data_IF_645064535757
#
_entry.id   IF_645064535757
#
_cell.length_a   1.000
_cell.length_b   1.000
_cell.length_c   1.000
_cell.angle_alpha   90.00
_cell.angle_beta   90.00
_cell.angle_gamma   90.00
#
_symmetry.space_group_name_H-M   'P 1'
#
loop_
_entity.id
_entity.type
_entity.pdbx_description
1 polymer ?
#
# COMPACT_ATOMS: atom_id res chain seq x y z
N UNK A 1 -6.30 -56.73 -65.28
CA UNK A 1 -5.05 -56.93 -63.76
C UNK A 1 -5.07 -55.90 -62.79
N UNK A 2 -5.03 -55.97 -61.75
CA UNK A 2 -5.31 -55.06 -60.63
C UNK A 2 -4.43 -53.19 -60.37
N UNK A 3 -5.57 -52.92 -59.86
CA UNK A 3 -5.73 -51.02 -60.02
C UNK A 3 -4.92 -51.18 -58.87
N UNK A 4 -3.80 -49.88 -58.79
CA UNK A 4 -3.07 -49.53 -57.19
C UNK A 4 -3.77 -47.74 -57.90
N UNK A 5 -4.73 -48.04 -56.18
CA UNK A 5 -5.10 -46.36 -55.81
C UNK A 5 -4.09 -45.71 -55.34
N UNK A 6 -3.87 -44.26 -55.81
CA UNK A 6 -2.86 -43.39 -54.69
C UNK A 6 -3.52 -42.88 -53.64
N UNK A 7 -3.86 -43.07 -52.82
CA UNK A 7 -4.77 -42.34 -51.90
C UNK A 7 -3.95 -41.07 -51.26
N UNK A 8 -4.45 -39.97 -51.23
CA UNK A 8 -3.72 -38.68 -51.26
C UNK A 8 -4.41 -38.87 -49.82
N UNK A 9 -3.41 -38.47 -48.45
CA UNK A 9 -4.14 -38.50 -46.60
C UNK A 9 -4.00 -36.97 -47.16
N UNK A 10 -5.18 -36.00 -47.28
CA UNK A 10 -5.11 -35.17 -46.70
C UNK A 10 -5.16 -34.50 -45.23
N UNK A 11 -3.91 -34.20 -44.16
CA UNK A 11 -4.14 -33.70 -42.82
C UNK A 11 -4.28 -32.54 -42.88
N UNK A 12 -5.97 -32.60 -42.79
CA UNK A 12 -6.74 -30.93 -42.54
C UNK A 12 -5.81 -30.43 -40.66
N UNK A 13 -4.62 -29.64 -40.62
CA UNK A 13 -4.58 -29.35 -39.46
C UNK A 13 -6.09 -28.32 -39.09
N UNK A 14 -6.61 -28.52 -38.16
CA UNK A 14 -7.34 -27.26 -36.95
C UNK A 14 -6.44 -26.44 -36.78
N UNK A 15 -6.06 -25.49 -36.82
CA UNK A 15 -5.81 -24.97 -35.36
C UNK A 15 -6.87 -24.38 -34.70
N UNK A 16 -6.66 -25.06 -33.67
CA UNK A 16 -8.20 -23.83 -32.61
C UNK A 16 -7.40 -22.56 -31.82
N UNK A 17 -7.79 -21.22 -32.95
CA UNK A 17 -7.38 -20.50 -31.95
C UNK A 17 -7.96 -20.16 -31.14
N UNK A 18 -7.06 -20.84 -29.55
CA UNK A 18 -7.89 -20.31 -28.24
C UNK A 18 -7.92 -19.31 -28.44
N UNK A 19 -8.80 -18.21 -27.99
CA UNK A 19 -9.54 -16.90 -27.56
C UNK A 19 -9.53 -16.59 -26.28
N UNK A 20 -8.75 -16.59 -25.92
CA UNK A 20 -8.52 -16.40 -24.43
C UNK A 20 -9.68 -15.05 -24.34
N UNK A 21 -10.47 -15.30 -23.79
CA UNK A 21 -11.39 -14.29 -23.00
C UNK A 21 -10.94 -13.53 -22.24
N UNK A 22 -9.90 -12.49 -22.44
CA UNK A 22 -9.33 -11.26 -21.36
C UNK A 22 -10.93 -10.80 -20.72
N UNK A 23 -11.14 -11.41 -19.42
CA UNK A 23 -11.79 -10.66 -18.97
C UNK A 23 -10.87 -9.17 -18.28
N UNK A 24 -11.94 -8.10 -18.38
CA UNK A 24 -11.33 -6.85 -18.17
C UNK A 24 -11.24 -6.85 -16.45
N UNK A 25 -9.84 -6.87 -16.13
CA UNK A 25 -9.69 -6.67 -14.73
C UNK A 25 -10.20 -5.59 -14.04
N UNK A 26 -11.09 -6.46 -12.79
CA UNK A 26 -12.06 -5.56 -12.28
C UNK A 26 -11.14 -4.85 -11.16
N UNK A 27 -11.76 -3.64 -11.13
CA UNK A 27 -10.77 -2.54 -9.99
C UNK A 27 -11.08 -2.99 -8.96
N UNK A 28 -9.88 -3.43 -8.04
CA UNK A 28 -9.55 -3.80 -6.51
C UNK A 28 -10.57 -2.79 -5.83
N UNK A 29 -11.44 -3.04 -4.84
CA UNK A 29 -12.14 -2.33 -3.88
C UNK A 29 -11.49 -3.44 -2.29
N UNK A 30 -12.16 -2.29 -1.30
CA UNK A 30 -11.54 -2.65 -0.58
C UNK A 30 -12.70 -3.81 0.04
N UNK A 31 -13.09 -4.27 1.27
CA UNK A 31 -14.55 -4.90 1.85
C UNK A 31 -14.99 -3.76 2.67
N UNK A 32 -15.83 -3.68 3.09
CA UNK A 32 -16.52 -2.80 3.65
C UNK A 32 -16.35 -2.91 5.36
N UNK A 33 -16.24 -2.03 6.01
CA UNK A 33 -15.99 -2.36 7.20
C UNK A 33 -17.18 -2.40 8.09
N UNK A 34 -16.89 -3.16 8.94
CA UNK A 34 -18.26 -3.71 9.92
C UNK A 34 -18.87 -3.11 11.15
N UNK A 35 -18.22 -2.13 11.66
CA UNK A 35 -18.23 -0.99 12.35
C UNK A 35 -19.32 -0.16 12.33
N UNK A 36 -19.99 0.45 13.31
CA UNK A 36 -21.12 1.68 13.14
C UNK A 36 -20.46 2.09 13.20
N UNK A 37 -18.87 3.19 13.00
CA UNK A 37 -18.43 4.12 13.15
C UNK A 37 -18.41 4.81 11.85
N UNK A 38 -18.38 6.08 11.40
CA UNK A 38 -17.53 6.15 9.88
C UNK A 38 -15.92 6.50 10.39
N UNK A 39 -14.96 6.52 9.36
CA UNK A 39 -13.71 6.65 9.30
C UNK A 39 -12.58 8.13 8.56
N UNK A 40 -12.14 8.55 9.54
CA UNK A 40 -11.39 9.27 9.47
C UNK A 40 -10.27 9.53 9.28
N UNK A 41 -9.19 9.88 8.89
CA UNK A 41 -7.78 9.57 8.83
C UNK A 41 -7.36 11.35 8.79
N UNK A 42 -5.97 10.90 9.64
CA UNK A 42 -5.15 12.52 9.85
C UNK A 42 -3.37 12.01 9.52
N UNK A 43 -2.63 13.00 8.87
CA UNK A 43 -1.04 12.35 9.07
C UNK A 43 -0.21 13.29 9.78
N UNK A 44 0.99 12.50 10.29
CA UNK A 44 1.70 13.29 10.90
C UNK A 44 3.42 13.08 10.46
N UNK A 45 3.92 14.63 10.59
CA UNK A 45 5.61 14.30 10.38
C UNK A 45 6.34 14.40 11.35
N UNK A 46 6.80 13.29 11.83
CA UNK A 46 7.15 13.43 13.60
C UNK A 46 8.75 13.11 13.21
N UNK A 47 9.23 14.31 13.63
CA UNK A 47 11.20 13.76 14.20
C UNK A 47 11.02 13.79 15.54
N UNK A 48 11.57 12.19 15.70
CA UNK A 48 12.71 11.71 16.92
C UNK A 48 14.02 12.42 17.73
N UNK A 49 13.63 13.76 18.10
CA UNK A 49 14.38 14.32 18.60
C UNK A 49 15.85 14.08 19.42
N UNK A 50 15.75 12.74 20.35
CA UNK A 50 16.30 12.08 21.07
C UNK A 50 17.43 11.24 20.43
N UNK A 51 16.69 10.35 19.21
CA UNK A 51 17.30 9.17 18.77
C UNK A 51 18.03 9.74 17.70
N UNK A 52 19.09 9.32 17.22
CA UNK A 52 19.78 9.48 15.67
C UNK A 52 19.03 8.33 14.65
N UNK A 53 19.52 8.70 13.39
CA UNK A 53 18.41 7.81 12.26
C UNK A 53 19.53 6.52 12.05
N UNK A 54 19.45 5.45 12.44
CA UNK A 54 20.37 4.43 12.32
C UNK A 54 20.47 4.00 11.25
N UNK A 55 19.96 4.96 10.00
CA UNK A 55 20.06 4.31 8.95
C UNK A 55 20.95 6.11 7.92
N UNK A 56 21.02 6.80 8.31
CA UNK A 56 21.87 8.37 8.31
C UNK A 56 23.37 8.07 8.27
N UNK A 57 23.92 8.38 7.52
CA UNK A 57 25.77 8.39 7.63
C UNK A 57 25.72 9.86 8.70
N UNK A 58 24.92 10.53 8.49
CA UNK A 58 25.17 11.82 9.18
C UNK A 58 24.43 11.45 10.91
N UNK A 59 25.99 11.51 11.35
CA UNK A 59 25.29 10.86 13.19
C UNK A 59 24.39 12.12 13.96
N UNK A 60 24.38 13.38 13.26
CA UNK A 60 23.56 14.41 13.38
C UNK A 60 22.00 14.19 13.28
N UNK A 61 21.54 13.69 11.84
CA UNK A 61 20.54 13.09 11.63
C UNK A 61 19.72 12.75 12.90
N UNK A 62 18.36 12.74 12.71
CA UNK A 62 17.58 12.57 13.63
C UNK A 62 16.16 11.94 13.23
N UNK A 63 15.66 10.45 13.50
CA UNK A 63 14.71 9.92 13.20
C UNK A 63 13.47 10.22 12.82
N UNK A 64 13.25 10.52 11.44
CA UNK A 64 11.65 10.68 10.88
C UNK A 64 10.87 9.77 10.69
N UNK A 65 9.33 10.60 10.77
CA UNK A 65 8.97 9.34 10.97
C UNK A 65 7.27 9.98 10.32
N UNK A 66 6.92 9.55 9.19
CA UNK A 66 5.09 9.12 8.74
C UNK A 66 4.51 9.00 9.36
N UNK A 67 3.35 9.54 10.12
CA UNK A 67 2.67 8.61 11.08
C UNK A 67 0.96 9.00 10.48
N UNK A 68 0.58 8.00 10.19
CA UNK A 68 -0.92 7.95 9.75
C UNK A 68 -1.91 7.60 10.73
N UNK A 69 -2.85 8.19 11.06
CA UNK A 69 -3.54 7.72 12.14
C UNK A 69 -5.40 7.71 11.95
N UNK A 70 -6.25 6.78 11.86
CA UNK A 70 -7.16 6.23 11.58
C UNK A 70 -7.83 5.89 12.78
N UNK A 71 -8.96 6.74 12.35
CA UNK A 71 -10.14 7.13 13.78
C UNK A 71 -11.60 6.80 13.59
N UNK A 72 -12.55 6.73 14.46
CA UNK A 72 -13.85 6.68 14.13
C UNK A 72 -14.07 7.90 14.04
N UNK A 73 -15.43 8.41 13.39
CA UNK A 73 -16.35 9.54 13.42
C UNK A 73 -17.85 9.23 13.05
N UNK A 74 -18.64 10.42 13.39
CA UNK A 74 -19.88 9.87 14.15
C UNK A 74 -20.78 8.99 13.32
N UNK A 75 -20.78 8.94 12.14
CA UNK A 75 -21.61 7.80 10.95
C UNK A 75 -20.36 7.26 9.57
N UNK A 76 -21.12 6.28 9.53
CA UNK A 76 -20.22 5.85 8.17
C UNK A 76 -21.12 6.73 6.59
N UNK A 77 -20.48 7.00 5.92
CA UNK A 77 -21.07 7.86 4.49
C UNK A 77 -21.44 6.47 3.55
N UNK A 78 -22.28 6.23 3.00
CA UNK A 78 -22.85 5.57 1.89
C UNK A 78 -21.87 6.08 0.58
N UNK A 79 -21.38 5.47 0.31
CA UNK A 79 -19.75 5.23 -1.34
C UNK A 79 -18.69 6.19 -0.47
N UNK A 80 -18.34 5.80 0.61
CA UNK A 80 -17.16 6.64 0.91
C UNK A 80 -15.86 6.30 -0.13
N UNK A 81 -15.12 7.55 -0.47
CA UNK A 81 -14.24 8.19 -2.07
C UNK A 81 -13.31 8.33 -1.22
N UNK A 82 -12.66 8.18 -0.10
CA UNK A 82 -11.28 8.33 0.68
C UNK A 82 -10.17 7.71 -0.28
N UNK A 83 -9.09 8.96 -0.59
CA UNK A 83 -8.07 8.76 -1.24
C UNK A 83 -7.45 6.84 -0.42
N UNK A 84 -7.03 6.24 -1.29
CA UNK A 84 -6.55 4.82 -0.50
C UNK A 84 -4.87 5.37 0.13
N UNK A 85 -4.01 5.88 -0.60
CA UNK A 85 -2.55 6.14 -0.21
C UNK A 85 -2.30 8.11 -0.79
N UNK A 86 -1.73 8.65 0.20
CA UNK A 86 -1.90 9.67 -0.91
C UNK A 86 -0.42 9.97 -0.98
N UNK A 87 -0.07 10.87 -1.58
CA UNK A 87 1.05 10.93 -2.49
C UNK A 87 0.99 9.64 -2.99
N UNK A 88 0.35 8.86 -3.60
CA UNK A 88 0.93 7.97 -4.75
C UNK A 88 1.56 7.91 -5.84
N UNK A 89 1.29 9.46 -6.41
CA UNK A 89 1.62 9.77 -8.05
C UNK A 89 3.65 10.26 -7.80
N UNK A 90 3.81 11.18 -6.69
CA UNK A 90 4.84 11.14 -5.64
C UNK A 90 5.69 10.23 -5.69
N UNK A 91 5.10 9.11 -5.16
CA UNK A 91 5.91 7.71 -5.00
C UNK A 91 6.52 6.99 -6.38
N UNK A 92 5.26 7.11 -7.30
CA UNK A 92 5.35 6.60 -8.71
C UNK A 92 6.58 7.59 -9.66
N UNK A 93 6.71 8.69 -9.41
CA UNK A 93 7.56 9.49 -9.90
C UNK A 93 9.25 9.64 -9.41
N UNK A 94 9.03 9.11 -8.13
CA UNK A 94 10.35 9.21 -7.37
C UNK A 94 11.33 8.14 -8.05
N UNK A 95 12.99 8.20 -8.41
CA UNK A 95 13.63 7.16 -8.17
C UNK A 95 13.96 6.62 -6.95
N UNK A 96 13.91 5.11 -7.91
CA UNK A 96 14.15 4.21 -6.31
C UNK A 96 12.60 3.12 -6.38
N UNK A 97 11.60 4.05 -7.34
CA UNK A 97 10.13 3.09 -7.15
C UNK A 97 10.32 2.03 -8.37
N UNK A 98 11.11 1.22 -8.58
CA UNK A 98 10.90 0.70 -9.70
C UNK A 98 10.40 -0.78 -9.42
N UNK A 99 10.62 -1.59 -7.83
CA UNK A 99 9.73 -2.44 -7.72
C UNK A 99 7.92 -2.36 -7.37
N UNK A 100 8.09 -1.18 -6.98
CA UNK A 100 6.52 -1.06 -6.73
C UNK A 100 5.72 -0.57 -7.81
N UNK A 101 6.45 -0.21 -9.08
CA UNK A 101 5.98 -0.07 -10.41
C UNK A 101 5.85 -1.47 -11.18
N UNK A 102 6.68 -2.21 -10.93
CA UNK A 102 6.15 -3.97 -10.91
C UNK A 102 5.26 -4.66 -10.51
N UNK A 103 4.56 -3.60 -9.20
CA UNK A 103 3.74 -4.22 -8.24
C UNK A 103 1.96 -4.15 -9.29
N UNK A 104 1.38 -5.66 -9.76
CA UNK A 104 0.23 -5.60 -10.29
C UNK A 104 -0.82 -4.47 -9.59
N UNK A 105 -1.15 -4.15 -8.67
CA UNK A 105 -1.75 -3.25 -7.90
C UNK A 105 -1.63 -1.92 -7.88
N UNK A 106 -0.27 -1.60 -8.54
CA UNK A 106 0.45 -0.11 -8.27
C UNK A 106 -0.67 0.90 -9.23
N UNK A 107 -0.53 0.20 -10.06
CA UNK A 107 -1.31 0.99 -11.37
C UNK A 107 -2.35 1.84 -10.91
N UNK A 108 -2.84 0.96 -10.20
CA UNK A 108 -4.36 1.22 -9.67
C UNK A 108 -4.39 2.05 -8.68
N UNK A 109 -3.34 2.18 -7.45
CA UNK A 109 -3.49 2.98 -6.50
C UNK A 109 -2.76 4.35 -7.33
N UNK A 110 -1.99 4.50 -7.84
CA UNK A 110 -1.44 5.65 -8.52
C UNK A 110 -2.53 6.36 -9.42
N UNK A 111 -3.58 5.65 -10.07
CA UNK A 111 -5.02 6.31 -10.31
C UNK A 111 -5.79 6.60 -9.84
N UNK A 112 -5.70 6.15 -8.23
CA UNK A 112 -6.39 6.55 -7.23
C UNK A 112 -7.89 6.36 -7.66
N UNK A 113 -8.12 5.17 -8.62
CA UNK A 113 -9.46 4.00 -8.29
C UNK A 113 -10.07 3.25 -7.29
N UNK A 114 -8.74 2.53 -6.01
CA UNK A 114 -8.80 1.77 -5.33
C UNK A 114 -9.55 3.33 -4.07
N UNK A 115 -10.41 3.01 -4.01
CA UNK A 115 -11.05 3.89 -2.64
C UNK A 115 -10.54 3.14 -1.27
N UNK A 116 -10.65 4.43 -0.06
CA UNK A 116 -10.37 4.27 1.00
C UNK A 116 -11.64 4.66 1.79
N UNK A 117 -11.98 3.86 2.78
CA UNK A 117 -13.27 4.05 3.93
C UNK A 117 -13.27 5.51 4.30
N UNK A 118 -11.82 5.73 4.26
CA UNK A 118 -11.29 7.08 5.40
C UNK A 118 -11.38 8.45 4.74
N UNK A 119 -12.12 9.38 5.27
CA UNK A 119 -12.36 10.50 4.85
C UNK A 119 -10.50 11.44 5.77
N UNK A 120 -9.90 12.25 4.88
CA UNK A 120 -8.99 13.25 5.49
C UNK A 120 -9.35 14.36 6.09
N UNK A 121 -8.93 14.32 7.57
CA UNK A 121 -9.40 15.46 8.45
C UNK A 121 -10.87 15.20 9.08
N UNK A 122 -11.64 14.16 8.72
CA UNK A 122 -13.11 14.34 9.26
C UNK A 122 -13.05 14.58 10.63
N UNK A 123 -13.91 14.85 10.95
CA UNK A 123 -14.30 15.17 12.50
C UNK A 123 -14.79 13.87 13.07
N UNK A 124 -13.64 13.71 14.71
CA UNK A 124 -13.68 12.64 15.43
C UNK A 124 -14.62 12.56 16.23
N UNK A 125 -15.29 11.53 16.37
CA UNK A 125 -17.01 11.02 16.95
C UNK A 125 -16.62 11.94 18.20
N UNK A 126 -17.68 12.60 18.85
CA UNK A 126 -18.16 12.75 20.11
C UNK A 126 -17.56 11.61 21.27
N UNK A 127 -16.83 12.33 22.48
CA UNK A 127 -16.51 11.87 23.90
C UNK A 127 -15.20 10.73 22.99
N UNK A 128 -14.39 11.37 22.50
CA UNK A 128 -13.21 10.71 21.86
C UNK A 128 -11.82 10.34 23.02
N UNK A 129 -12.13 10.85 24.04
CA UNK A 129 -10.79 10.82 24.87
C UNK A 129 -10.95 9.58 25.37
N UNK A 130 -11.26 8.35 25.20
CA UNK A 130 -11.96 7.34 25.87
C UNK A 130 -11.79 6.35 24.85
N UNK A 131 -10.87 6.13 23.60
CA UNK A 131 -11.29 5.54 22.34
C UNK A 131 -9.85 4.83 22.64
N UNK A 132 -9.65 3.08 22.56
CA UNK A 132 -8.76 2.36 22.49
C UNK A 132 -7.97 2.45 21.03
N UNK A 133 -6.56 2.62 21.77
CA UNK A 133 -5.21 3.06 20.85
C UNK A 133 -4.47 1.92 20.46
N UNK A 134 -4.49 1.25 19.16
CA UNK A 134 -3.93 0.46 18.29
C UNK A 134 -2.63 1.16 17.73
N UNK A 135 -1.53 0.73 18.08
CA UNK A 135 -0.17 0.98 17.60
C UNK A 135 0.16 0.17 16.25
N UNK A 136 0.41 0.39 15.11
CA UNK A 136 0.52 -0.96 13.99
C UNK A 136 1.52 -0.21 13.56
N UNK A 137 2.36 -1.27 12.99
CA UNK A 137 3.62 -1.40 12.11
C UNK A 137 3.64 -2.00 11.02
N UNK A 138 3.61 -2.06 9.37
CA UNK A 138 3.61 -3.02 8.58
C UNK A 138 5.00 -3.96 9.31
N UNK A 139 4.79 -4.64 7.59
CA UNK A 139 5.71 -6.27 7.37
C UNK A 139 7.37 -5.35 6.68
N UNK A 140 8.03 -5.71 6.70
CA UNK A 140 9.10 -5.13 6.27
C UNK A 140 9.40 -4.99 4.57
N UNK A 141 10.06 -4.15 4.14
CA UNK A 141 10.56 -4.17 2.67
C UNK A 141 9.69 -3.97 1.42
N UNK A 142 8.49 -4.81 2.13
CA UNK A 142 7.26 -4.87 0.54
C UNK A 142 6.30 -4.46 0.87
N UNK A 143 6.12 -4.04 2.06
CA UNK A 143 4.73 -3.06 2.73
C UNK A 143 5.20 -1.59 3.09
N UNK A 144 3.89 -1.17 3.54
CA UNK A 144 3.39 0.36 4.00
C UNK A 144 2.21 -0.40 5.07
N UNK A 145 1.79 1.13 5.58
CA UNK A 145 0.43 0.74 6.81
C UNK A 145 -0.85 0.61 5.42
N UNK A 146 -0.75 1.37 4.73
CA UNK A 146 -1.80 1.09 3.34
C UNK A 146 -2.36 -0.46 2.80
N UNK A 147 -0.90 -1.35 2.87
CA UNK A 147 -1.49 -2.34 2.37
C UNK A 147 -2.12 -3.44 3.43
N UNK A 148 -2.47 -2.53 4.74
CA UNK A 148 -3.02 -2.84 5.78
C UNK A 148 -4.63 -2.55 5.47
N UNK A 149 -4.66 -1.22 5.10
CA UNK A 149 -5.93 -0.61 4.91
C UNK A 149 -7.48 -1.38 5.49
N UNK A 150 -7.96 -2.47 4.91
CA UNK A 150 -8.60 -3.20 5.22
C UNK A 150 -9.41 -3.88 7.08
N UNK A 151 -7.89 -3.63 7.27
CA UNK A 151 -7.77 -4.10 8.79
C UNK A 151 -7.81 -3.13 9.55
N UNK A 152 -6.55 -1.77 9.57
CA UNK A 152 -7.36 -0.67 9.85
C UNK A 152 -8.25 0.05 9.72
N UNK A 153 -9.37 -0.11 8.99
CA UNK A 153 -9.98 0.51 9.06
C UNK A 153 -10.98 -0.09 9.52
N UNK A 154 -11.61 -1.55 9.59
CA UNK A 154 -12.25 -2.37 10.29
C UNK A 154 -12.21 -2.21 11.41
N UNK A 155 -11.10 -1.73 12.31
CA UNK A 155 -10.40 -1.57 13.68
C UNK A 155 -11.31 -0.38 13.97
N UNK A 156 -10.96 1.01 13.06
CA UNK A 156 -11.76 2.24 13.36
C UNK A 156 -12.73 2.00 13.07
N UNK A 157 -13.56 1.58 12.36
CA UNK A 157 -14.86 1.29 12.50
C UNK A 157 -15.66 0.88 13.29
N UNK A 158 -14.94 0.16 14.36
CA UNK A 158 -15.44 -0.68 15.61
C UNK A 158 -15.02 0.21 16.60
N UNK A 159 -14.33 1.75 16.76
CA UNK A 159 -14.02 2.59 17.47
C UNK A 159 -12.60 2.76 17.93
N UNK A 160 -11.95 2.16 17.49
CA UNK A 160 -10.49 2.08 17.89
C UNK A 160 -9.83 3.36 17.13
N UNK A 161 -8.49 4.11 17.73
CA UNK A 161 -7.78 4.76 17.01
C UNK A 161 -6.45 4.49 16.75
N UNK A 162 -5.88 3.99 15.38
CA UNK A 162 -5.23 3.22 14.78
C UNK A 162 -4.44 4.18 14.29
N UNK A 163 -2.90 3.74 14.94
CA UNK A 163 -1.74 4.47 14.36
C UNK A 163 -0.71 3.83 14.14
N UNK A 164 -0.46 4.33 12.79
CA UNK A 164 0.31 3.46 11.83
C UNK A 164 1.09 4.25 11.70
N UNK A 165 2.73 3.65 12.27
CA UNK A 165 4.01 4.04 11.73
C UNK A 165 4.22 4.00 10.43
N UNK A 166 4.70 4.67 9.54
CA UNK A 166 5.93 5.04 8.69
C UNK A 166 7.16 4.41 9.02
N UNK A 167 8.19 3.50 8.63
CA UNK A 167 9.17 4.11 9.07
C UNK A 167 10.06 3.67 7.71
N UNK A 168 10.78 5.07 7.22
CA UNK A 168 11.63 5.31 6.50
C UNK A 168 12.71 4.03 6.69
N UNK A 169 13.24 3.70 5.14
CA UNK A 169 14.13 2.75 4.88
C UNK A 169 13.56 0.97 5.19
N UNK A 170 12.95 1.02 5.84
CA UNK A 170 11.75 -0.44 5.52
C UNK A 170 10.57 -0.39 4.97
N UNK A 171 9.74 0.59 4.80
CA UNK A 171 8.19 0.83 4.10
C UNK A 171 8.88 0.62 2.41
N UNK A 172 7.56 0.04 1.91
CA UNK A 172 7.95 0.05 0.46
C UNK A 172 8.58 1.35 -0.01
N UNK A 173 7.70 2.42 0.52
CA UNK A 173 7.68 3.82 0.34
C UNK A 173 6.99 4.74 1.07
N UNK A 174 7.75 5.76 1.64
CA UNK A 174 7.48 6.98 2.58
C UNK A 174 7.79 8.25 1.82
N UNK A 175 6.83 8.82 1.80
CA UNK A 175 6.72 10.33 0.91
C UNK A 175 6.21 11.31 2.24
N UNK A 176 7.23 12.24 2.21
CA UNK A 176 7.17 13.30 3.41
C UNK A 176 6.39 14.43 2.73
N UNK A 177 5.88 15.55 3.82
CA UNK A 177 5.34 16.70 3.04
C UNK A 177 5.87 17.80 2.61
N UNK A 178 7.59 17.92 2.32
CA UNK A 178 8.46 18.46 1.80
C UNK A 178 8.62 17.74 0.19
N UNK A 179 7.84 16.73 -0.47
CA UNK A 179 8.67 16.09 -1.20
C UNK A 179 9.11 15.06 -1.79
N UNK A 180 10.04 14.84 -0.13
CA UNK A 180 10.84 13.44 -0.43
C UNK A 180 10.31 12.45 -0.11
N UNK A 181 11.07 11.46 -1.12
CA UNK A 181 10.49 10.51 -1.08
C UNK A 181 11.58 8.93 -0.65
N UNK A 182 11.37 8.14 -0.09
CA UNK A 182 12.16 7.56 1.34
C UNK A 182 11.81 5.50 1.00
N UNK A 183 12.56 5.47 -0.10
CA UNK A 183 12.68 3.53 -0.31
C UNK A 183 12.97 3.02 0.95
N UNK A 184 12.48 1.65 0.68
CA UNK A 184 13.35 0.47 1.22
C UNK A 184 14.37 0.01 1.20
N UNK A 185 16.14 -0.18 2.01
CA UNK A 185 17.12 -0.20 1.38
C UNK A 185 16.86 -2.04 0.70
N UNK A 186 18.04 -1.56 -0.85
CA UNK A 186 18.30 -2.97 -0.90
C UNK A 186 18.90 -4.01 -0.26
N UNK A 187 18.34 -5.12 0.55
CA UNK A 187 19.13 -6.08 1.45
C UNK A 187 20.19 -6.88 0.75
N UNK A 188 20.41 -6.57 -0.89
CA UNK A 188 21.65 -7.43 -0.95
C UNK A 188 22.92 -5.87 -1.23
N UNK A 189 22.53 -4.88 -0.87
CA UNK A 189 23.77 -3.58 -0.27
C UNK A 189 23.98 -3.77 1.37
N UNK A 190 23.24 -4.19 2.20
CA UNK A 190 23.48 -4.26 3.32
C UNK A 190 24.75 -5.86 3.44
N UNK A 191 24.67 -6.91 2.99
CA UNK A 191 25.41 -7.98 3.09
C UNK A 191 27.10 -8.02 2.84
N UNK A 192 26.94 -7.09 1.96
CA UNK A 192 28.61 -6.51 1.66
C UNK A 192 29.55 -5.51 3.29
N UNK A 193 28.50 -4.59 3.38
CA UNK A 193 29.21 -3.68 4.23
C UNK A 193 28.67 -3.69 5.45
N UNK A 194 28.14 -5.17 6.33
CA UNK A 194 28.11 -5.25 7.58
C UNK A 194 29.46 -5.18 8.59
N UNK A 195 29.93 -4.25 9.37
CA UNK A 195 30.23 -4.55 10.81
C UNK A 195 29.80 -5.50 11.81
N UNK A 196 31.06 -6.73 11.30
CA UNK A 196 30.36 -7.85 12.38
C UNK A 196 29.86 -7.04 13.89
N UNK A 197 28.88 -6.77 14.51
CA UNK A 197 28.45 -7.02 15.50
C UNK A 197 26.20 -6.02 16.00
N UNK A 198 25.74 -7.38 15.23
CA UNK A 198 24.45 -7.31 15.80
C UNK A 198 24.05 -8.18 16.21
#
# INVERSE_FOLDING_TARGET
MHRSLVTAFTMAAFLSAAVTWSQPASVPHLPEPAGPFGIGRVSFDWTDGKRSDPFSADLRARRELMVYVWYPTPAPEENADGMYQPRAKEIDAAPGGERLRQSPIWPFVVAGVIKSHARENAPIVAGALRLPIVLFSHGDTAANSFAYTSAIEDLASRGSVVVAVEHPHSSSAVAFPDGRVVFAYDRQRLRGDRPSGI
#
